data_IF_763165959768
#
_entry.id   IF_763165959768
#
_cell.length_a   1.000
_cell.length_b   1.000
_cell.length_c   1.000
_cell.angle_alpha   90.00
_cell.angle_beta   90.00
_cell.angle_gamma   90.00
#
_symmetry.space_group_name_H-M   'P 1'
#
loop_
_entity.id
_entity.type
_entity.pdbx_description
1 polymer ?
#
# COMPACT_ATOMS: atom_id res chain seq x y z
N UNK A 1 9.47 -2.12 13.94
CA UNK A 1 9.42 -1.43 12.98
C UNK A 1 8.24 -1.01 12.53
N UNK A 2 7.21 0.06 11.80
CA UNK A 2 6.23 0.47 11.23
C UNK A 2 6.17 0.84 9.90
N UNK A 3 5.32 0.95 9.09
CA UNK A 3 5.39 1.41 8.06
C UNK A 3 4.26 3.02 7.56
N UNK A 4 5.18 3.82 7.05
CA UNK A 4 4.26 4.87 6.39
C UNK A 4 4.05 4.94 4.94
N UNK A 5 2.62 5.12 4.73
CA UNK A 5 1.86 5.20 3.56
C UNK A 5 1.59 6.51 2.80
N UNK A 6 2.09 6.57 2.29
CA UNK A 6 1.14 8.38 1.23
C UNK A 6 0.84 8.34 0.17
N UNK A 7 0.00 9.01 0.08
CA UNK A 7 -0.36 9.11 -1.00
C UNK A 7 -0.81 10.97 -1.79
N UNK A 8 -0.24 11.43 -2.17
CA UNK A 8 0.39 12.59 -2.85
C UNK A 8 -0.99 12.66 -3.94
N UNK A 9 -1.81 13.55 -3.96
CA UNK A 9 -3.07 14.33 -4.95
C UNK A 9 -2.22 15.28 -5.59
N UNK A 10 -2.03 14.61 -6.71
CA UNK A 10 -1.21 15.74 -7.91
C UNK A 10 -2.46 16.39 -8.41
N UNK A 11 -1.68 18.12 -9.25
CA UNK A 11 -2.60 18.82 -9.90
C UNK A 11 -2.99 18.19 -11.34
N UNK A 12 -3.68 18.56 -11.78
CA UNK A 12 -4.19 18.38 -13.42
C UNK A 12 -3.21 18.79 -14.32
N UNK A 13 -2.54 16.97 -14.63
CA UNK A 13 -2.07 17.07 -16.07
C UNK A 13 -0.35 17.02 -15.57
N UNK A 14 -0.45 17.04 -13.94
CA UNK A 14 1.60 17.03 -13.50
C UNK A 14 1.93 15.74 -13.06
N UNK A 15 0.92 15.06 -13.29
CA UNK A 15 1.51 13.65 -12.40
C UNK A 15 2.72 13.29 -13.90
N UNK A 16 2.66 13.53 -14.72
CA UNK A 16 4.21 13.03 -15.45
C UNK A 16 5.18 13.49 -14.91
N UNK A 17 5.54 14.39 -15.05
CA UNK A 17 6.16 15.62 -14.12
C UNK A 17 6.35 15.35 -12.58
N UNK A 18 5.71 15.31 -11.91
CA UNK A 18 6.08 14.36 -10.67
C UNK A 18 6.69 13.00 -10.42
N UNK A 19 6.48 11.82 -11.53
CA UNK A 19 6.64 11.11 -11.41
C UNK A 19 8.16 10.81 -12.06
N UNK A 20 8.63 11.23 -12.85
CA UNK A 20 10.15 11.74 -13.71
C UNK A 20 10.81 12.36 -12.55
N UNK A 21 10.29 13.52 -11.12
CA UNK A 21 11.29 14.42 -10.20
C UNK A 21 11.18 13.19 -9.20
N UNK A 22 10.25 12.36 -8.99
CA UNK A 22 10.65 11.11 -7.95
C UNK A 22 12.05 10.02 -8.72
N UNK A 23 11.59 9.36 -9.63
CA UNK A 23 12.61 8.49 -10.69
C UNK A 23 14.05 9.26 -11.02
N UNK A 24 14.10 10.06 -11.48
CA UNK A 24 15.45 10.97 -11.98
C UNK A 24 15.97 11.55 -10.46
N UNK A 25 15.39 11.85 -9.32
CA UNK A 25 15.98 12.42 -8.24
C UNK A 25 15.83 12.09 -7.11
N UNK A 26 14.11 12.08 -6.76
CA UNK A 26 13.98 12.06 -5.28
C UNK A 26 14.51 10.60 -4.82
N UNK A 27 14.01 9.44 -5.77
CA UNK A 27 14.10 8.13 -5.08
C UNK A 27 15.63 8.23 -4.91
N UNK A 28 16.66 8.50 -5.78
CA UNK A 28 18.07 8.17 -5.26
C UNK A 28 18.80 9.02 -4.36
N UNK A 29 17.73 10.52 -4.11
CA UNK A 29 18.66 11.26 -3.09
C UNK A 29 17.86 10.15 -1.13
N UNK A 30 16.78 9.62 -1.58
CA UNK A 30 16.06 8.71 -0.03
C UNK A 30 16.85 7.80 -0.04
N UNK A 31 17.45 7.01 -0.93
CA UNK A 31 18.25 6.32 -0.95
C UNK A 31 19.84 6.14 -0.55
N UNK A 32 20.29 7.53 -0.61
CA UNK A 32 21.30 8.09 0.07
C UNK A 32 21.25 8.74 1.55
N UNK A 33 20.05 8.91 2.07
CA UNK A 33 19.63 9.40 3.06
C UNK A 33 19.39 8.06 4.05
N UNK A 34 19.46 6.51 3.31
CA UNK A 34 18.89 5.32 3.69
C UNK A 34 17.10 5.42 4.07
N UNK A 35 17.05 5.76 3.70
CA UNK A 35 15.13 5.67 3.14
C UNK A 35 14.90 3.97 3.00
N UNK A 36 14.03 3.41 4.02
CA UNK A 36 13.74 1.69 3.34
C UNK A 36 12.38 2.63 2.86
N UNK A 37 12.84 2.44 1.30
CA UNK A 37 11.54 2.13 0.36
C UNK A 37 10.46 0.43 -0.12
N UNK A 38 9.49 0.80 0.31
CA UNK A 38 8.74 -0.55 -0.13
C UNK A 38 8.32 -0.82 -1.46
N UNK A 39 7.23 0.39 -2.20
CA UNK A 39 7.35 0.32 -3.18
C UNK A 39 6.59 1.55 -3.91
N UNK A 40 5.98 2.23 -5.12
CA UNK A 40 6.06 3.06 -5.23
C UNK A 40 4.88 3.04 -6.97
N UNK A 41 3.68 3.54 -6.56
CA UNK A 41 2.44 3.18 -7.75
C UNK A 41 1.74 4.75 -8.18
N UNK A 42 1.23 4.14 -9.79
CA UNK A 42 0.28 5.16 -9.43
C UNK A 42 -1.02 4.39 -9.82
N UNK A 43 -2.22 5.10 -9.53
CA UNK A 43 -3.39 4.76 -9.58
C UNK A 43 -3.63 3.89 -11.41
N UNK A 44 -4.53 2.92 -11.38
CA UNK A 44 -5.35 2.47 -12.65
C UNK A 44 -6.68 2.32 -12.52
N UNK A 45 -7.22 2.24 -11.29
CA UNK A 45 -9.09 2.28 -10.81
C UNK A 45 -8.59 2.95 -9.52
N UNK A 46 -9.25 3.84 -10.14
CA UNK A 46 -9.80 4.42 -8.11
C UNK A 46 -10.50 5.59 -8.09
N UNK A 47 -10.83 6.01 -6.64
CA UNK A 47 -11.75 7.00 -6.62
C UNK A 47 -11.26 8.40 -7.42
N UNK A 48 -9.37 8.06 -7.03
CA UNK A 48 -8.85 9.33 -7.70
C UNK A 48 -7.39 8.89 -8.22
N UNK A 49 -7.41 8.99 -9.66
CA UNK A 49 -6.68 8.50 -10.56
C UNK A 49 -5.37 9.56 -11.05
N UNK A 50 -5.60 10.59 -10.39
CA UNK A 50 -4.25 11.49 -10.26
C UNK A 50 -3.24 11.49 -9.05
N UNK A 51 -2.66 10.40 -8.86
CA UNK A 51 -2.20 10.14 -7.48
C UNK A 51 -0.47 9.37 -7.92
N UNK A 52 -0.13 9.57 -6.69
CA UNK A 52 1.15 8.99 -6.26
C UNK A 52 1.30 8.48 -5.26
N UNK A 53 1.50 7.11 -5.01
CA UNK A 53 1.25 6.43 -3.83
C UNK A 53 2.50 5.78 -3.44
N UNK A 54 3.26 5.35 -2.26
CA UNK A 54 4.14 5.05 -2.16
C UNK A 54 4.37 4.52 -0.59
N UNK A 55 5.19 3.33 -0.27
CA UNK A 55 5.42 3.06 0.95
C UNK A 55 7.32 3.15 1.72
N UNK A 56 6.94 3.95 2.91
CA UNK A 56 8.23 3.82 3.17
C UNK A 56 7.94 2.61 5.05
N UNK A 57 9.31 1.74 4.75
CA UNK A 57 9.51 1.05 6.06
C UNK A 57 10.44 1.86 7.09
N UNK A 58 10.06 2.02 8.13
CA UNK A 58 10.76 2.86 9.72
C UNK A 58 10.96 1.73 10.65
N UNK A 59 12.49 1.71 11.07
CA UNK A 59 12.85 0.92 12.51
C UNK A 59 12.17 1.78 13.44
N UNK A 60 12.32 3.31 13.42
CA UNK A 60 11.38 4.04 15.06
C UNK A 60 11.18 5.51 14.33
N UNK A 61 10.36 6.04 15.22
CA UNK A 61 9.97 7.78 15.00
C UNK A 61 10.89 8.59 14.84
N UNK A 62 12.26 8.01 15.67
CA UNK A 62 13.63 9.00 15.69
C UNK A 62 14.31 9.07 14.43
N UNK A 63 14.32 7.47 14.07
CA UNK A 63 15.15 7.17 12.16
C UNK A 63 14.11 8.19 11.52
N UNK A 64 12.98 7.87 11.50
CA UNK A 64 11.99 8.94 10.33
C UNK A 64 11.84 10.20 10.52
N UNK A 65 12.21 10.83 12.29
CA UNK A 65 12.40 12.24 12.30
C UNK A 65 13.70 13.18 11.99
N UNK A 66 14.85 11.99 11.70
CA UNK A 66 16.23 12.35 11.76
C UNK A 66 16.34 11.92 10.24
N UNK A 67 15.70 11.30 9.24
CA UNK A 67 15.84 10.74 8.20
C UNK A 67 15.02 11.86 7.04
N UNK A 68 13.89 11.98 7.44
CA UNK A 68 13.32 13.49 7.26
C UNK A 68 13.77 15.02 7.20
N UNK A 69 14.73 15.36 8.73
CA UNK A 69 14.75 16.18 8.95
C UNK A 69 16.08 17.01 8.05
N UNK A 70 16.99 15.28 7.63
CA UNK A 70 18.30 15.79 7.03
C UNK A 70 17.67 15.71 4.66
N UNK A 71 16.74 15.05 4.66
CA UNK A 71 16.48 15.59 3.34
C UNK A 71 15.57 16.62 3.04
N UNK A 72 14.51 17.02 3.99
CA UNK A 72 13.67 18.48 3.99
C UNK A 72 15.36 19.50 4.20
N UNK A 73 16.46 19.35 4.55
CA UNK A 73 17.36 20.77 4.68
C UNK A 73 18.09 20.27 3.86
N UNK A 74 18.02 19.33 2.91
CA UNK A 74 18.89 19.34 1.63
C UNK A 74 18.88 20.37 0.23
N UNK A 75 20.04 21.05 0.17
CA UNK A 75 19.95 22.40 -0.69
C UNK A 75 19.07 22.09 -1.79
N UNK A 76 19.75 20.60 -2.61
CA UNK A 76 19.90 20.16 -3.60
C UNK A 76 18.09 20.05 -4.24
N UNK A 77 17.67 19.40 -2.98
CA UNK A 77 15.80 19.62 -3.27
C UNK A 77 15.45 20.65 -3.08
N UNK A 78 16.10 21.79 -2.93
CA UNK A 78 15.18 23.16 -2.94
C UNK A 78 15.25 23.59 -4.27
N UNK A 79 16.47 23.11 -4.89
CA UNK A 79 17.02 23.44 -6.29
C UNK A 79 16.06 23.17 -7.09
N UNK A 80 15.88 21.65 -7.01
CA UNK A 80 15.12 20.99 -7.91
C UNK A 80 13.42 21.04 -7.82
N UNK A 81 12.87 21.28 -6.44
CA UNK A 81 12.07 22.20 -6.27
C UNK A 81 11.45 23.46 -7.11
N UNK A 82 12.29 24.47 -6.74
CA UNK A 82 11.99 25.43 -7.68
C UNK A 82 12.16 25.39 -9.23
N UNK A 83 12.70 24.52 -9.81
CA UNK A 83 13.06 24.39 -10.84
C UNK A 83 12.03 23.23 -11.18
N UNK A 84 11.42 22.42 -10.74
CA UNK A 84 10.22 21.51 -11.39
C UNK A 84 8.44 22.46 -11.20
N UNK A 85 8.53 23.06 -9.69
CA UNK A 85 7.42 23.52 -9.53
C UNK A 85 7.42 25.11 -10.19
N UNK A 86 8.17 25.69 -10.80
CA UNK A 86 8.31 27.26 -11.83
C UNK A 86 6.66 27.38 -12.75
N UNK A 87 6.34 26.18 -12.70
CA UNK A 87 5.07 26.76 -13.83
C UNK A 87 4.22 26.72 -12.69
N UNK A 88 4.31 26.55 -11.39
CA UNK A 88 3.09 26.08 -10.06
C UNK A 88 3.33 24.83 -9.72
N UNK A 89 2.48 24.42 -8.76
CA UNK A 89 2.59 23.10 -7.84
C UNK A 89 2.58 22.30 -8.66
N UNK A 90 3.29 20.96 -8.17
CA UNK A 90 3.17 19.61 -8.86
C UNK A 90 1.96 18.69 -8.02
N UNK A 91 2.12 19.24 -6.72
CA UNK A 91 0.98 18.49 -5.81
C UNK A 91 -0.07 19.62 -4.86
N UNK A 92 -1.02 19.07 -4.58
CA UNK A 92 -1.84 19.60 -4.28
C UNK A 92 -2.06 19.35 -2.76
N UNK A 93 -2.41 18.28 -2.26
CA UNK A 93 -1.91 17.46 -0.94
C UNK A 93 -1.45 16.27 -1.00
N UNK A 94 -0.84 15.98 0.59
CA UNK A 94 -0.19 14.83 0.83
C UNK A 94 -0.98 14.24 2.17
N UNK A 95 -1.27 12.95 1.61
CA UNK A 95 -2.19 12.45 3.06
C UNK A 95 -1.01 11.20 3.49
N UNK A 96 -0.87 10.94 4.72
CA UNK A 96 0.09 10.26 5.58
C UNK A 96 -0.69 9.18 6.67
N UNK A 97 -0.64 7.87 6.22
CA UNK A 97 -1.00 7.18 7.60
C UNK A 97 0.51 6.38 8.09
N UNK A 98 0.50 6.18 9.43
CA UNK A 98 1.15 5.43 10.28
C UNK A 98 0.72 3.85 10.21
N UNK A 99 1.49 2.77 9.79
CA UNK A 99 1.08 1.61 9.62
C UNK A 99 1.63 0.34 10.78
N UNK A 100 1.05 -0.27 11.52
CA UNK A 100 1.55 -1.50 11.87
C UNK A 100 1.62 -2.66 11.43
N UNK A 101 2.63 -3.27 11.01
CA UNK A 101 2.45 -5.33 10.78
C UNK A 101 1.48 -5.78 11.12
N UNK A 102 0.47 -6.64 10.79
CA UNK A 102 -0.25 -7.98 11.62
C UNK A 102 1.08 -8.98 11.49
N UNK A 103 0.55 -9.41 12.49
CA UNK A 103 1.49 -11.01 13.20
C UNK A 103 1.68 -12.13 11.97
N UNK A 104 0.12 -12.34 10.67
CA UNK A 104 0.15 -12.68 9.10
C UNK A 104 0.75 -11.90 8.32
N UNK A 105 1.32 -10.87 8.70
CA UNK A 105 2.01 -9.61 7.40
C UNK A 105 3.43 -10.55 6.62
N UNK A 106 3.29 -10.51 5.43
CA UNK A 106 4.74 -11.28 4.81
C UNK A 106 5.50 -10.41 4.67
N UNK A 107 5.36 -8.86 4.56
CA UNK A 107 6.05 -7.69 4.22
C UNK A 107 7.59 -8.12 5.10
N UNK A 108 7.89 -8.64 6.12
CA UNK A 108 9.03 -8.59 6.61
C UNK A 108 9.87 -9.90 6.56
N UNK A 109 9.22 -10.65 5.77
CA UNK A 109 9.72 -12.33 6.03
C UNK A 109 11.13 -12.20 4.88
N UNK A 110 10.88 -11.41 4.15
CA UNK A 110 12.35 -11.51 3.41
C UNK A 110 11.77 -12.31 1.73
N UNK A 111 10.58 -12.55 1.82
CA UNK A 111 10.19 -13.26 0.34
C UNK A 111 9.68 -12.49 -0.43
N UNK A 112 10.38 -12.41 -1.71
CA UNK A 112 9.56 -12.03 -2.40
C UNK A 112 8.14 -11.95 -3.08
N UNK A 113 7.08 -11.64 -4.01
CA UNK A 113 6.19 -11.79 -3.64
C UNK A 113 5.78 -13.46 -4.86
N UNK A 114 6.30 -14.11 -4.16
CA UNK A 114 5.93 -15.53 -4.88
C UNK A 114 7.48 -15.48 -5.70
N UNK A 115 7.40 -17.15 -6.07
CA UNK A 115 9.07 -17.41 -6.51
C UNK A 115 9.89 -17.21 -7.74
N UNK A 116 9.02 -16.15 -8.69
CA UNK A 116 9.62 -15.46 -9.86
C UNK A 116 9.82 -13.83 -10.08
N UNK A 117 9.71 -13.19 -8.66
CA UNK A 117 9.68 -11.40 -8.90
C UNK A 117 10.66 -10.94 -9.96
N UNK A 118 11.61 -11.53 -10.48
CA UNK A 118 12.77 -11.09 -11.04
C UNK A 118 12.45 -11.03 -12.56
N UNK A 119 11.24 -12.00 -13.08
CA UNK A 119 11.56 -12.86 -14.52
C UNK A 119 10.05 -11.89 -15.12
N UNK A 120 9.21 -11.60 -14.85
CA UNK A 120 7.64 -11.33 -15.03
C UNK A 120 7.33 -10.01 -15.69
N UNK A 121 6.44 -9.63 -15.88
CA UNK A 121 6.06 -8.34 -16.17
C UNK A 121 5.62 -7.63 -15.21
N UNK A 122 5.20 -6.45 -14.32
CA UNK A 122 5.50 -6.11 -13.51
C UNK A 122 3.93 -6.18 -13.29
N UNK A 123 3.63 -6.33 -11.88
CA UNK A 123 2.29 -6.91 -10.91
C UNK A 123 1.50 -5.92 -10.93
N UNK A 124 0.02 -5.95 -11.56
CA UNK A 124 -0.92 -4.98 -10.60
C UNK A 124 -1.04 -5.26 -9.24
N UNK A 125 -1.08 -3.99 -8.47
CA UNK A 125 -1.11 -4.29 -7.04
C UNK A 125 -2.29 -3.56 -6.98
N UNK A 126 -3.46 -4.98 -5.52
CA UNK A 126 -4.68 -3.96 -4.90
C UNK A 126 -4.05 -3.82 -3.78
N UNK A 127 -4.29 -1.98 -3.48
CA UNK A 127 -4.47 -1.98 -2.55
C UNK A 127 -6.20 -2.16 -1.79
N UNK A 128 -6.24 -2.52 -0.43
CA UNK A 128 -7.23 -2.88 -0.21
C UNK A 128 -7.82 -2.04 1.47
N UNK A 129 -8.30 -1.59 1.54
CA UNK A 129 -8.63 -0.80 2.91
C UNK A 129 -9.78 -1.62 3.59
N UNK A 130 -10.02 -1.55 4.81
CA UNK A 130 -11.25 -2.60 5.37
C UNK A 130 -11.42 -1.54 6.63
N UNK A 131 -12.35 -0.64 6.68
CA UNK A 131 -12.80 -0.11 7.17
C UNK A 131 -13.95 -1.08 8.68
N UNK A 132 -14.14 -1.05 9.49
CA UNK A 132 -14.35 -1.97 10.81
C UNK A 132 -15.47 -1.26 11.38
N UNK A 133 -16.15 -1.82 11.57
CA UNK A 133 -17.61 -1.64 12.30
C UNK A 133 -16.94 -1.20 14.12
N UNK A 134 -17.45 -0.25 14.73
CA UNK A 134 -17.13 0.44 15.99
C UNK A 134 -16.64 -1.17 16.94
N UNK A 135 -15.55 -0.93 17.43
CA UNK A 135 -15.21 -2.31 18.14
C UNK A 135 -14.76 -3.55 17.57
N UNK A 136 -15.16 -3.43 16.38
CA UNK A 136 -14.70 -5.11 15.61
C UNK A 136 -13.85 -5.21 14.58
N UNK A 137 -12.57 -4.06 14.51
CA UNK A 137 -11.06 -4.58 13.96
C UNK A 137 -10.46 -5.51 14.94
N UNK A 138 -10.96 -6.46 15.78
CA UNK A 138 -9.77 -7.34 16.43
C UNK A 138 -10.56 -8.44 15.93
N UNK A 139 -12.18 -8.25 15.62
CA UNK A 139 -12.53 -9.78 14.55
C UNK A 139 -12.41 -9.25 13.13
N UNK A 140 -11.95 -8.75 12.34
CA UNK A 140 -11.41 -8.97 11.16
C UNK A 140 -10.17 -9.84 11.71
N UNK A 141 -9.16 -8.60 12.06
CA UNK A 141 -7.91 -9.13 12.54
C UNK A 141 -7.90 -10.74 12.65
N UNK A 142 -9.18 -11.30 13.83
CA UNK A 142 -8.76 -12.59 13.82
C UNK A 142 -9.37 -13.72 12.82
N UNK A 143 -10.34 -13.17 12.24
CA UNK A 143 -10.83 -13.77 10.58
C UNK A 143 -9.67 -13.80 10.07
N UNK A 144 -9.08 -12.78 9.83
CA UNK A 144 -7.66 -12.42 8.59
C UNK A 144 -6.24 -13.63 9.04
N UNK A 145 -5.90 -13.41 10.25
CA UNK A 145 -5.09 -14.33 10.99
C UNK A 145 -5.06 -15.84 10.85
N UNK A 146 -6.92 -16.03 11.26
CA UNK A 146 -7.20 -17.88 11.34
C UNK A 146 -7.82 -18.29 10.34
N UNK A 147 -8.05 -17.75 9.21
CA UNK A 147 -8.82 -18.50 7.84
C UNK A 147 -8.51 -17.54 6.86
N UNK A 148 -8.81 -16.02 6.95
CA UNK A 148 -8.79 -15.83 5.32
C UNK A 148 -7.34 -15.73 4.24
N UNK A 149 -6.22 -15.54 5.50
CA UNK A 149 -4.39 -15.39 4.58
C UNK A 149 -4.38 -17.25 4.37
N UNK A 150 -4.81 -18.18 5.11
CA UNK A 150 -4.74 -19.57 4.74
C UNK A 150 -5.68 -19.95 3.48
N UNK A 151 -7.04 -19.40 3.32
CA UNK A 151 -7.97 -19.35 1.96
C UNK A 151 -7.37 -18.61 1.10
N UNK A 152 -6.40 -17.56 1.42
CA UNK A 152 -6.03 -16.89 0.04
C UNK A 152 -4.62 -17.56 -0.75
N UNK A 153 -4.11 -18.28 0.56
CA UNK A 153 -2.96 -19.30 -0.11
C UNK A 153 -3.35 -20.11 -0.68
N UNK A 154 -4.70 -20.99 -0.29
CA UNK A 154 -4.97 -21.92 -1.00
C UNK A 154 -5.61 -21.87 -2.50
N UNK A 155 -6.04 -20.20 -2.38
CA UNK A 155 -6.84 -20.15 -4.15
C UNK A 155 -5.73 -19.20 -4.59
N UNK A 156 -4.30 -19.08 -4.41
CA UNK A 156 -3.29 -19.01 -4.75
C UNK A 156 -3.23 -17.15 -4.90
N UNK A 157 -3.80 -16.06 -4.04
CA UNK A 157 -3.20 -15.18 -3.80
C UNK A 157 -2.21 -14.43 -3.34
N UNK A 158 -1.41 -13.85 -4.63
CA UNK A 158 -0.07 -13.12 -3.88
C UNK A 158 -0.20 -12.04 -2.71
N UNK A 159 -0.26 -12.19 -1.52
CA UNK A 159 -0.02 -11.54 -0.25
C UNK A 159 1.34 -10.72 -0.25
N UNK A 160 0.94 -9.98 -0.06
CA UNK A 160 2.12 -8.60 -0.08
C UNK A 160 2.15 -8.28 1.33
N UNK A 161 1.65 -7.75 1.89
CA UNK A 161 1.37 -6.96 3.83
C UNK A 161 0.36 -6.68 4.14
N UNK A 162 0.36 -6.69 5.56
CA UNK A 162 -1.03 -6.31 6.15
C UNK A 162 -0.61 -5.58 6.95
N UNK A 163 -1.45 -4.59 7.73
CA UNK A 163 -1.30 -3.32 8.28
C UNK A 163 -2.73 -3.49 8.87
N UNK A 164 -2.56 -2.89 10.46
CA UNK A 164 -3.48 -1.88 11.10
C UNK A 164 -2.90 -0.48 10.66
N UNK A 165 -3.71 1.03 10.74
CA UNK A 165 -3.87 1.89 10.80
C UNK A 165 -3.73 2.22 12.47
N UNK A 166 -2.79 3.14 12.43
CA UNK A 166 -2.11 3.84 13.76
C UNK A 166 -2.21 5.04 14.26
N UNK A 167 -2.10 5.85 13.37
CA UNK A 167 -1.94 7.51 12.84
C UNK A 167 -2.31 7.82 11.43
N UNK A 168 -3.32 8.90 11.66
CA UNK A 168 -3.75 9.46 9.86
C UNK A 168 -4.58 8.61 9.30
N UNK A 169 -5.88 8.39 9.43
CA UNK A 169 -7.33 8.33 8.92
C UNK A 169 -7.74 7.64 10.10
N UNK A 170 -8.38 6.37 10.02
CA UNK A 170 -9.22 5.84 10.28
C UNK A 170 -8.26 4.58 11.73
N UNK A 171 -8.80 4.78 13.03
CA UNK A 171 -8.12 3.72 13.68
C UNK A 171 -8.80 2.32 13.25
N UNK A 172 -10.26 2.43 12.61
CA UNK A 172 -10.46 1.09 12.86
C UNK A 172 -10.33 0.24 11.41
N UNK A 173 -8.98 0.59 10.87
CA UNK A 173 -8.49 -0.29 9.51
C UNK A 173 -7.68 -1.17 9.33
N UNK A 174 -8.09 -2.29 8.51
CA UNK A 174 -7.40 -2.91 8.41
C UNK A 174 -6.85 -2.95 6.98
N UNK A 175 -5.70 -2.39 6.47
CA UNK A 175 -5.07 -1.99 5.31
C UNK A 175 -4.34 -3.10 4.62
N UNK A 176 -4.60 -3.69 3.44
CA UNK A 176 -3.66 -4.74 2.82
C UNK A 176 -3.44 -5.08 1.68
N UNK A 177 -2.39 -5.15 0.62
CA UNK A 177 -1.70 -5.32 -0.39
C UNK A 177 -1.43 -6.79 -0.94
N UNK A 178 -2.26 -6.80 -2.01
CA UNK A 178 -2.59 -8.35 -2.65
C UNK A 178 -1.87 -7.52 -4.49
N UNK A 179 -1.41 -8.99 -4.96
CA UNK A 179 -0.58 -8.91 -6.08
C UNK A 179 -0.88 -9.55 -7.30
N UNK A 180 -1.39 -9.32 -8.39
CA UNK A 180 -2.19 -9.65 -10.02
C UNK A 180 -0.98 -10.09 -10.98
N UNK A 181 -1.08 -10.83 -11.59
CA UNK A 181 -0.72 -10.88 -13.10
C UNK A 181 -1.20 -10.11 -14.05
N UNK A 182 -2.85 -9.92 -13.48
CA UNK A 182 -3.92 -9.60 -14.93
C UNK A 182 -5.03 -9.29 -13.59
N UNK A 183 -6.15 -8.26 -13.97
CA UNK A 183 -7.48 -7.78 -13.83
C UNK A 183 -8.33 -9.17 -13.71
N UNK A 184 -7.94 -10.14 -14.75
CA UNK A 184 -9.32 -11.38 -14.76
C UNK A 184 -8.33 -12.32 -14.17
N UNK A 185 -6.46 -12.49 -13.82
CA UNK A 185 -6.92 -13.25 -12.68
C UNK A 185 -7.25 -13.07 -11.05
N UNK A 186 -7.67 -11.69 -11.20
CA UNK A 186 -8.04 -11.27 -9.86
C UNK A 186 -9.55 -11.71 -9.85
N UNK A 187 -10.37 -11.52 -10.99
CA UNK A 187 -11.49 -11.60 -10.78
C UNK A 187 -11.67 -13.26 -10.76
N UNK A 188 -11.37 -13.85 -11.02
CA UNK A 188 -11.26 -15.66 -11.30
C UNK A 188 -11.19 -16.07 -10.01
N UNK A 189 -10.03 -15.74 -8.95
CA UNK A 189 -9.18 -16.22 -8.05
C UNK A 189 -10.35 -15.33 -7.29
N UNK A 190 -11.09 -14.52 -6.97
CA UNK A 190 -12.34 -13.81 -6.25
C UNK A 190 -13.25 -14.40 -6.40
N UNK A 191 -13.70 -14.83 -7.29
CA UNK A 191 -15.16 -15.55 -8.10
C UNK A 191 -14.75 -17.22 -7.21
N UNK A 192 -13.84 -17.87 -7.25
CA UNK A 192 -13.39 -19.39 -6.47
C UNK A 192 -13.38 -19.23 -5.35
N UNK A 193 -12.47 -17.83 -4.68
CA UNK A 193 -12.94 -17.50 -3.67
C UNK A 193 -13.98 -17.39 -2.33
N UNK A 194 -14.73 -16.62 -3.34
CA UNK A 194 -16.30 -16.15 -2.63
C UNK A 194 -17.04 -17.51 -2.67
N UNK A 195 -17.50 -18.64 -3.66
CA UNK A 195 -17.58 -20.21 -3.39
C UNK A 195 -17.48 -20.77 -2.66
N UNK A 196 -15.87 -20.66 -1.86
CA UNK A 196 -15.65 -21.69 -1.21
C UNK A 196 -16.32 -22.00 0.19
N UNK A 197 -17.04 -22.88 0.33
CA UNK A 197 -17.85 -23.36 1.34
C UNK A 197 -17.24 -23.10 2.73
N UNK A 198 -15.93 -23.18 3.00
CA UNK A 198 -15.53 -22.74 3.68
C UNK A 198 -15.71 -21.25 4.32
N UNK A 199 -15.21 -21.01 3.21
CA UNK A 199 -15.13 -19.00 3.73
C UNK A 199 -16.82 -18.72 3.59
N UNK A 200 -17.52 -19.13 3.29
CA UNK A 200 -19.04 -18.94 3.27
C UNK A 200 -19.31 -19.48 4.90
N UNK A 201 -19.08 -20.42 5.42
CA UNK A 201 -19.35 -20.70 6.57
C UNK A 201 -18.71 -19.47 7.77
N UNK A 202 -17.11 -19.71 8.03
CA UNK A 202 -16.55 -19.26 8.39
C UNK A 202 -16.97 -17.52 8.62
N UNK A 203 -17.35 -17.26 7.29
CA UNK A 203 -17.72 -15.50 7.34
C UNK A 203 -19.03 -15.22 7.85
N UNK A 204 -20.13 -16.50 8.02
CA UNK A 204 -21.69 -16.21 8.23
C UNK A 204 -21.48 -16.46 9.83
N UNK A 205 -20.37 -17.55 10.24
CA UNK A 205 -20.00 -17.41 11.65
C UNK A 205 -19.58 -16.33 12.32
N UNK A 206 -18.63 -15.30 11.45
CA UNK A 206 -17.66 -14.46 12.15
C UNK A 206 -18.65 -12.95 12.56
N UNK A 207 -19.91 -13.40 11.62
CA UNK A 207 -20.61 -12.19 11.51
C UNK A 207 -22.11 -12.32 12.05
N UNK A 208 -22.13 -13.48 12.49
CA UNK A 208 -23.38 -14.42 13.31
C UNK A 208 -24.18 -13.12 14.39
N UNK A 209 -23.50 -12.10 14.77
CA UNK A 209 -23.71 -10.96 16.13
C UNK A 209 -23.68 -9.67 15.23
N UNK A 210 -24.00 -9.91 13.99
CA UNK A 210 -24.05 -8.40 13.32
C UNK A 210 -22.39 -8.02 12.31
N UNK A 211 -22.54 -7.10 11.67
CA UNK A 211 -21.54 -7.14 10.13
C UNK A 211 -20.61 -6.45 11.48
N UNK A 212 -18.96 -7.34 10.46
CA UNK A 212 -17.92 -6.27 11.89
C UNK A 212 -17.33 -5.51 10.19
N UNK A 213 -17.07 -5.62 8.78
CA UNK A 213 -17.07 -4.48 8.30
C UNK A 213 -17.93 -3.76 7.49
N UNK A 214 -17.69 -2.43 7.60
CA UNK A 214 -18.21 -1.39 7.73
C UNK A 214 -17.90 -1.26 5.88
N UNK A 215 -17.53 -0.88 5.46
CA UNK A 215 -16.72 -0.61 3.93
C UNK A 215 -15.53 -1.27 3.88
N UNK A 216 -15.39 -1.28 2.71
CA UNK A 216 -13.84 -1.86 1.90
C UNK A 216 -13.72 -0.85 0.54
N UNK A 217 -13.00 -0.33 0.78
CA UNK A 217 -12.36 0.15 -0.53
C UNK A 217 -11.34 -0.59 -1.17
N UNK A 218 -11.22 -0.60 -2.39
CA UNK A 218 -9.99 -1.03 -3.58
C UNK A 218 -9.16 0.31 -4.38
N UNK A 219 -8.51 -0.22 -4.83
CA UNK A 219 -7.69 1.02 -5.55
C UNK A 219 -6.13 0.04 -6.28
N UNK A 220 -6.83 -0.28 -7.75
CA UNK A 220 -5.57 -1.06 -8.50
C UNK A 220 -4.59 0.31 -8.79
N UNK A 221 -3.46 -0.63 -8.36
CA UNK A 221 -2.00 0.11 -8.86
C UNK A 221 -1.38 -0.34 -9.81
N UNK A 222 -0.43 0.16 -10.42
CA UNK A 222 0.32 -0.12 -10.86
C UNK A 222 2.11 0.60 -10.67
N UNK A 223 2.93 -0.28 -10.49
CA UNK A 223 4.47 0.14 -9.83
C UNK A 223 4.80 1.13 -10.91
N UNK A 224 5.44 2.11 -10.70
CA UNK A 224 6.14 2.92 -11.33
C UNK A 224 7.61 2.48 -11.72
N UNK A 225 8.15 2.78 -12.64
CA UNK A 225 9.82 2.49 -13.45
C UNK A 225 10.79 2.37 -12.27
N UNK A 226 10.67 3.08 -11.08
CA UNK A 226 11.71 3.11 -10.32
C UNK A 226 11.35 2.35 -8.74
N UNK A 227 10.24 1.84 -8.91
CA UNK A 227 9.48 1.05 -7.52
C UNK A 227 10.47 -0.24 -7.30
N UNK A 228 10.69 -0.16 -5.97
CA UNK A 228 11.66 -1.49 -6.19
C UNK A 228 10.72 -2.78 -6.03
N UNK A 229 9.23 -2.94 -5.74
CA UNK A 229 8.56 -3.77 -5.87
C UNK A 229 8.08 -3.53 -7.27
N UNK A 230 7.54 -4.45 -7.89
CA UNK A 230 7.47 -4.51 -9.63
C UNK A 230 6.14 -5.35 -9.35
#
# INVERSE_FOLDING_TARGET
MFYEFRRYDVAAGKLPALVDRFGSFTVNKWKQYGFRLIGFWTPVVADKSNQLVYIWGWESQEERAKKNAAWRADPERAKKWAETEKDGPLVNAVYNQLMEPTSYSQIDRGEPYGPDAASRSPYLFELREYQAMPGKIQNITDRFGNFTCGAFKKHGFRQVGYWHNRMGGNDHQLIYLLAWESLDERVAKFDTFAKDPERVRVFAESEKNGPIVQQVANTILRPTAFSPMK
#
